data_IF_198943631045
#
_entry.id   IF_198943631045
#
_cell.length_a   1.000
_cell.length_b   1.000
_cell.length_c   1.000
_cell.angle_alpha   90.00
_cell.angle_beta   90.00
_cell.angle_gamma   90.00
#
_symmetry.space_group_name_H-M   'P 1'
#
loop_
_entity.id
_entity.type
_entity.pdbx_description
1 polymer ?
#
# COMPACT_ATOMS: atom_id res chain seq x y z
N UNK A 1 -15.59 28.51 -31.08
CA UNK A 1 -15.60 27.10 -31.15
C UNK A 1 -14.27 26.36 -30.87
N UNK A 2 -13.75 25.33 -29.95
CA UNK A 2 -14.62 24.53 -29.01
C UNK A 2 -13.47 24.06 -27.87
N UNK A 3 -12.87 24.32 -26.73
CA UNK A 3 -12.18 23.80 -26.11
C UNK A 3 -12.77 22.74 -25.71
N UNK A 4 -13.23 21.37 -25.71
CA UNK A 4 -14.28 20.68 -25.24
C UNK A 4 -13.35 19.37 -25.28
N UNK A 5 -12.23 18.94 -25.74
CA UNK A 5 -11.79 17.68 -25.93
C UNK A 5 -10.23 17.16 -24.84
N UNK A 6 -10.80 17.39 -23.76
CA UNK A 6 -9.87 17.30 -22.83
C UNK A 6 -10.06 16.76 -21.43
N UNK A 7 -11.63 16.09 -21.36
CA UNK A 7 -11.94 15.70 -19.51
C UNK A 7 -13.03 14.39 -20.29
N UNK A 8 -12.80 13.88 -20.56
CA UNK A 8 -13.35 12.59 -20.77
C UNK A 8 -13.50 11.40 -19.45
N UNK A 9 -12.66 11.97 -18.19
CA UNK A 9 -12.90 10.96 -16.95
C UNK A 9 -13.01 11.94 -15.89
N UNK A 10 -13.80 11.71 -14.96
CA UNK A 10 -14.31 12.65 -13.95
C UNK A 10 -13.23 13.26 -12.83
N UNK A 11 -12.98 13.80 -12.48
CA UNK A 11 -12.33 14.25 -11.14
C UNK A 11 -11.96 13.68 -10.47
N UNK A 12 -10.66 12.93 -10.26
CA UNK A 12 -10.52 12.07 -9.02
C UNK A 12 -9.66 12.72 -8.04
N UNK A 13 -10.71 12.38 -6.84
CA UNK A 13 -10.80 12.80 -5.33
C UNK A 13 -9.39 11.91 -4.50
N UNK A 14 -8.38 13.03 -5.00
CA UNK A 14 -7.25 12.54 -4.36
C UNK A 14 -7.20 12.34 -2.97
N UNK A 15 -8.28 12.86 -2.02
CA UNK A 15 -8.37 12.29 -0.46
C UNK A 15 -8.86 10.71 -0.31
N UNK A 16 -10.15 10.64 -1.25
CA UNK A 16 -10.88 9.25 -1.51
C UNK A 16 -9.41 8.09 -1.87
N UNK A 17 -8.59 8.80 -3.32
CA UNK A 17 -7.54 7.56 -3.17
C UNK A 17 -6.43 7.24 -2.47
N UNK A 18 -6.10 8.17 -1.20
CA UNK A 18 -5.33 8.34 -0.76
C UNK A 18 -5.97 7.47 0.24
N UNK A 19 -6.83 7.57 0.87
CA UNK A 19 -7.42 7.01 2.34
C UNK A 19 -7.98 5.37 1.81
N UNK A 20 -7.92 5.18 0.49
CA UNK A 20 -8.42 3.84 0.14
C UNK A 20 -7.25 3.14 -0.04
N UNK A 21 -6.10 3.71 -0.69
CA UNK A 21 -4.97 3.03 -0.74
C UNK A 21 -4.43 2.89 1.17
N UNK A 22 -4.55 3.68 1.90
CA UNK A 22 -4.18 3.73 3.46
C UNK A 22 -4.41 2.45 3.91
N UNK A 23 -6.11 2.59 3.88
CA UNK A 23 -6.84 1.38 4.42
C UNK A 23 -6.07 -0.31 3.64
N UNK A 24 -5.52 -0.10 2.75
CA UNK A 24 -4.97 -1.68 1.77
C UNK A 24 -4.18 -1.72 2.79
N UNK A 25 -3.11 -0.37 2.75
CA UNK A 25 -1.86 -1.09 3.71
C UNK A 25 -1.83 -1.34 4.76
N UNK A 26 -3.13 -0.56 5.74
CA UNK A 26 -2.77 -1.19 6.95
C UNK A 26 -3.18 -2.75 6.96
N UNK A 27 -4.25 -3.40 6.77
CA UNK A 27 -5.03 -4.48 5.98
C UNK A 27 -3.60 -5.56 5.94
N UNK A 28 -2.78 -5.02 4.48
CA UNK A 28 -1.39 -5.83 4.27
C UNK A 28 -0.74 -6.23 5.31
N UNK A 29 -0.50 -5.57 6.23
CA UNK A 29 0.76 -5.49 7.34
C UNK A 29 -0.52 -6.74 7.95
N UNK A 30 -1.55 -6.86 8.22
CA UNK A 30 -2.13 -8.02 9.41
C UNK A 30 -1.96 -9.64 8.22
N UNK A 31 -2.20 -9.34 6.86
CA UNK A 31 -2.55 -10.18 5.98
C UNK A 31 -0.89 -11.12 6.14
N UNK A 32 0.30 -10.12 5.62
CA UNK A 32 1.69 -11.01 5.77
C UNK A 32 1.59 -11.63 6.97
N UNK A 33 1.55 -10.88 8.15
CA UNK A 33 1.81 -11.71 9.47
C UNK A 33 0.82 -12.89 9.81
N UNK A 34 0.00 -13.33 8.86
CA UNK A 34 -1.25 -13.96 8.53
C UNK A 34 -0.27 -15.18 7.56
N UNK A 35 0.09 -14.84 6.29
CA UNK A 35 0.83 -15.72 5.45
C UNK A 35 2.68 -15.80 6.66
N UNK A 36 2.79 -15.17 7.31
CA UNK A 36 4.13 -16.06 7.89
C UNK A 36 3.85 -17.42 8.92
N UNK A 37 2.49 -16.99 9.55
CA UNK A 37 1.78 -17.86 10.23
C UNK A 37 1.76 -19.25 9.44
N UNK A 38 0.73 -18.94 8.89
CA UNK A 38 0.48 -19.83 8.15
C UNK A 38 1.54 -21.02 7.53
N UNK A 39 2.59 -20.47 6.94
CA UNK A 39 3.93 -20.90 6.57
C UNK A 39 4.31 -21.71 8.18
N UNK A 40 4.54 -21.13 8.83
CA UNK A 40 5.71 -21.85 10.55
C UNK A 40 4.09 -23.11 10.93
N UNK A 41 2.44 -22.46 10.91
CA UNK A 41 2.02 -24.07 10.51
C UNK A 41 2.28 -25.12 9.61
N UNK A 42 2.21 -24.92 8.69
CA UNK A 42 2.78 -25.89 7.54
C UNK A 42 3.76 -26.96 7.77
N UNK A 43 4.75 -25.90 8.03
CA UNK A 43 5.69 -26.46 8.57
C UNK A 43 6.70 -27.30 9.55
N UNK A 44 5.34 -27.43 10.34
CA UNK A 44 5.26 -28.19 12.33
C UNK A 44 3.95 -28.88 12.10
N UNK A 45 3.48 -28.98 10.90
CA UNK A 45 1.85 -30.19 10.64
C UNK A 45 0.67 -29.72 11.87
N UNK A 46 0.98 -28.12 12.68
CA UNK A 46 0.20 -28.23 13.55
C UNK A 46 -0.81 -26.71 12.74
N UNK A 47 -1.99 -27.01 12.06
CA UNK A 47 -2.79 -26.72 11.24
C UNK A 47 -3.99 -26.50 12.21
N UNK A 48 -4.75 -25.15 12.20
CA UNK A 48 -6.00 -25.04 12.80
C UNK A 48 -6.03 -24.70 14.87
N UNK A 49 -4.78 -23.59 14.88
CA UNK A 49 -4.48 -23.04 15.88
C UNK A 49 -5.43 -22.19 16.53
N UNK A 50 -6.29 -21.31 15.36
CA UNK A 50 -6.63 -20.84 15.68
C UNK A 50 -8.18 -20.69 15.21
N UNK A 51 -9.67 -20.58 15.34
CA UNK A 51 -10.89 -20.62 14.87
C UNK A 51 -10.88 -19.63 13.68
N UNK A 52 -11.28 -20.04 12.32
CA UNK A 52 -11.40 -19.67 11.11
C UNK A 52 -13.09 -19.16 11.44
N UNK A 53 -13.81 -17.65 11.31
CA UNK A 53 -14.68 -17.27 11.12
C UNK A 53 -15.00 -16.67 9.48
N UNK A 54 -14.25 -17.25 8.39
CA UNK A 54 -14.59 -16.76 7.48
C UNK A 54 -13.59 -17.22 6.69
N UNK A 55 -13.33 -17.75 5.52
CA UNK A 55 -13.07 -18.30 4.42
C UNK A 55 -12.74 -17.78 3.07
N UNK A 56 -11.71 -16.97 3.81
CA UNK A 56 -10.92 -15.92 2.49
C UNK A 56 -9.12 -15.94 2.70
N UNK A 57 -9.15 -17.29 2.60
CA UNK A 57 -7.75 -17.58 2.68
C UNK A 57 -6.92 -17.20 1.11
N UNK A 58 -7.25 -17.55 -0.06
CA UNK A 58 -7.03 -17.40 -1.48
C UNK A 58 -6.70 -15.93 -1.84
N UNK A 59 -8.21 -15.07 -1.59
CA UNK A 59 -8.12 -14.07 -1.98
C UNK A 59 -7.16 -13.27 -0.60
N UNK A 60 -7.09 -13.17 0.05
CA UNK A 60 -5.82 -12.47 1.33
C UNK A 60 -4.52 -12.57 1.15
N UNK A 61 -4.02 -14.01 0.24
CA UNK A 61 -2.92 -14.39 0.13
C UNK A 61 -2.54 -13.83 -1.47
N UNK A 62 -3.93 -13.26 -2.09
CA UNK A 62 -3.49 -13.00 -3.77
C UNK A 62 -3.31 -11.42 -3.48
N UNK A 63 -3.82 -10.78 -2.29
CA UNK A 63 -3.94 -9.42 -2.07
C UNK A 63 -2.64 -8.90 -1.32
N UNK A 64 -2.05 -9.95 -0.44
CA UNK A 64 -0.13 -9.87 -0.16
C UNK A 64 0.30 -9.84 -1.26
N UNK A 65 0.28 -10.82 -2.46
CA UNK A 65 1.32 -11.05 -3.98
C UNK A 65 0.87 -9.75 -3.99
N UNK A 66 -0.46 -9.62 -4.63
CA UNK A 66 -0.59 -7.65 -5.36
C UNK A 66 0.10 -6.96 -5.10
N UNK A 67 0.28 -6.47 -3.82
CA UNK A 67 0.64 -5.27 -3.00
C UNK A 67 1.90 -5.69 -2.65
N UNK A 68 2.69 -6.82 -2.62
CA UNK A 68 4.16 -6.97 -2.78
C UNK A 68 4.59 -6.64 -3.73
N UNK A 69 4.34 -7.19 -4.59
CA UNK A 69 4.17 -6.44 -6.40
C UNK A 69 4.58 -5.09 -6.86
N UNK A 70 3.57 -4.88 -6.34
CA UNK A 70 3.16 -3.27 -6.80
C UNK A 70 4.24 -2.56 -5.97
N UNK A 71 4.56 -2.64 -4.35
CA UNK A 71 5.40 -1.98 -3.47
C UNK A 71 7.03 -2.61 -4.50
N UNK A 72 7.53 -3.36 -5.15
CA UNK A 72 8.44 -3.41 -5.91
C UNK A 72 8.62 -3.14 -7.04
N UNK A 73 7.50 -3.11 -7.97
CA UNK A 73 7.74 -2.91 -9.02
C UNK A 73 7.41 -1.31 -9.74
N UNK A 74 5.97 -0.79 -8.83
CA UNK A 74 5.47 0.05 -9.52
C UNK A 74 6.16 1.53 -8.94
N UNK A 75 7.38 1.21 -8.27
CA UNK A 75 7.87 2.63 -7.09
C UNK A 75 9.20 2.77 -7.47
N UNK A 76 9.74 3.92 -7.67
CA UNK A 76 10.97 4.14 -7.84
C UNK A 76 12.03 3.69 -5.93
N UNK A 77 12.91 3.81 -5.89
CA UNK A 77 13.51 3.27 -4.65
C UNK A 77 13.42 4.49 -3.08
N UNK A 78 12.94 5.57 -3.67
CA UNK A 78 12.84 6.74 -2.88
C UNK A 78 11.17 6.58 -2.45
N UNK A 79 10.62 6.60 -3.28
CA UNK A 79 9.19 6.00 -3.46
C UNK A 79 8.74 4.83 -2.42
N UNK A 80 9.18 4.22 -2.69
CA UNK A 80 9.53 2.54 -1.77
C UNK A 80 9.58 2.88 -0.67
N UNK A 81 10.73 3.80 -0.11
CA UNK A 81 10.85 4.06 1.94
C UNK A 81 10.53 4.51 1.86
N UNK A 82 9.56 5.80 1.31
CA UNK A 82 8.74 7.00 1.30
C UNK A 82 7.47 5.96 2.11
N UNK A 83 7.02 4.68 1.40
CA UNK A 83 5.62 4.49 1.75
C UNK A 83 6.16 3.53 2.77
N UNK A 84 7.17 2.67 2.95
CA UNK A 84 7.46 1.66 3.71
C UNK A 84 7.36 2.38 5.48
N UNK A 85 7.97 3.65 5.20
CA UNK A 85 8.50 4.31 7.07
C UNK A 85 7.09 4.98 6.94
N UNK A 86 6.11 5.34 6.06
CA UNK A 86 5.16 5.90 6.36
C UNK A 86 4.17 5.24 6.72
N UNK A 87 3.55 4.11 6.31
CA UNK A 87 2.59 3.44 5.98
C UNK A 87 2.86 2.27 6.84
N UNK A 88 3.89 1.44 6.40
CA UNK A 88 4.27 -0.34 6.72
C UNK A 88 5.28 -0.69 8.11
N UNK A 89 5.86 0.82 8.75
CA UNK A 89 5.79 0.52 10.11
C UNK A 89 5.02 0.65 11.39
N UNK A 90 4.87 -0.24 12.09
CA UNK A 90 3.85 -0.34 13.05
C UNK A 90 3.47 0.85 14.32
N UNK A 91 4.01 2.02 14.16
CA UNK A 91 3.32 3.29 14.66
C UNK A 91 3.28 4.32 13.89
N UNK A 92 2.86 5.35 14.26
CA UNK A 92 2.37 6.37 13.22
C UNK A 92 3.81 7.51 12.62
N UNK A 93 4.04 7.44 11.72
CA UNK A 93 5.34 8.49 11.44
C UNK A 93 4.80 9.43 10.72
N UNK A 94 5.63 10.66 11.85
CA UNK A 94 4.85 12.07 11.38
C UNK A 94 5.04 12.18 9.29
N UNK A 95 5.31 13.05 8.50
CA UNK A 95 5.50 13.33 7.58
C UNK A 95 7.23 14.17 7.85
N UNK A 96 7.38 14.82 8.28
CA UNK A 96 8.50 15.49 9.26
C UNK A 96 9.76 14.90 8.76
N UNK A 97 9.09 13.56 10.06
CA UNK A 97 10.39 12.73 10.56
C UNK A 97 10.66 11.52 8.86
N UNK A 98 9.70 11.55 8.67
CA UNK A 98 10.45 10.35 6.78
C UNK A 98 11.09 11.37 5.87
N UNK A 99 10.58 12.98 5.92
CA UNK A 99 11.37 14.09 5.36
C UNK A 99 13.10 13.74 5.89
N UNK A 100 12.94 14.37 6.92
CA UNK A 100 14.10 13.99 8.07
C UNK A 100 15.33 13.33 7.87
N UNK A 101 14.65 11.66 7.90
CA UNK A 101 15.08 10.68 7.58
C UNK A 101 15.79 10.15 6.30
N UNK A 102 15.14 10.31 5.12
CA UNK A 102 15.51 10.77 3.41
C UNK A 102 15.99 11.79 3.45
N UNK A 103 16.35 12.18 4.10
CA UNK A 103 17.60 13.94 3.20
C UNK A 103 16.28 14.77 2.48
N UNK A 104 15.17 14.85 2.83
CA UNK A 104 14.54 15.32 1.54
C UNK A 104 13.75 16.44 2.14
N UNK A 105 13.97 17.68 1.37
CA UNK A 105 13.30 18.57 1.07
C UNK A 105 11.80 18.28 0.75
N UNK A 106 11.11 19.48 1.89
CA UNK A 106 9.21 19.04 2.08
C UNK A 106 8.45 19.31 0.79
N UNK A 107 9.29 20.13 0.24
CA UNK A 107 8.34 19.83 -1.34
C UNK A 107 8.36 18.97 -2.21
N UNK A 108 9.79 18.52 -2.28
CA UNK A 108 10.17 17.09 -3.33
C UNK A 108 9.24 16.12 -2.46
N UNK A 109 9.44 15.84 -0.96
CA UNK A 109 8.42 14.67 -0.33
C UNK A 109 7.18 14.84 -0.36
N UNK A 110 6.49 16.05 -0.56
CA UNK A 110 5.06 15.85 -0.78
C UNK A 110 4.70 15.36 -2.11
N UNK A 111 5.46 15.61 -3.15
CA UNK A 111 5.91 15.61 -4.58
C UNK A 111 5.86 13.92 -4.83
N UNK A 112 7.15 13.55 -4.62
CA UNK A 112 6.80 11.87 -4.18
C UNK A 112 5.94 11.29 -3.69
N UNK A 113 5.48 11.43 -2.33
CA UNK A 113 4.57 10.54 -1.60
C UNK A 113 3.05 10.99 -2.54
N UNK A 114 2.87 12.00 -2.99
CA UNK A 114 1.87 11.78 -4.26
C UNK A 114 1.80 10.83 -5.21
N UNK A 115 3.15 10.50 -5.69
CA UNK A 115 3.38 9.81 -6.95
C UNK A 115 2.93 8.63 -6.43
N UNK A 116 4.26 8.30 -5.41
CA UNK A 116 4.38 6.87 -4.66
C UNK A 116 2.60 6.49 -4.30
N UNK A 117 1.31 7.47 -3.91
CA UNK A 117 0.29 7.09 -3.73
C UNK A 117 -0.97 6.75 -5.06
N UNK A 118 -0.47 7.56 -5.93
CA UNK A 118 -1.02 7.14 -7.42
C UNK A 118 -0.44 6.16 -7.95
N UNK A 119 0.72 5.73 -8.04
CA UNK A 119 1.47 4.78 -8.58
C UNK A 119 1.09 3.49 -8.11
N UNK A 120 1.11 3.39 -6.81
CA UNK A 120 0.21 2.29 -6.05
C UNK A 120 -1.46 1.84 -6.53
N UNK A 121 -1.87 3.45 -6.37
CA UNK A 121 -3.59 3.16 -6.76
C UNK A 121 -3.56 2.79 -7.78
N UNK A 122 -3.15 2.81 -9.08
CA UNK A 122 -2.99 2.29 -10.50
C UNK A 122 -2.90 1.24 -10.20
N UNK A 123 -1.50 0.56 -10.06
CA UNK A 123 -0.62 -0.65 -9.97
C UNK A 123 -1.99 -1.94 -9.17
N UNK A 124 -2.98 -1.10 -8.12
CA UNK A 124 -4.08 -1.92 -7.45
C UNK A 124 -5.36 -2.09 -8.08
N UNK A 125 -5.42 -1.25 -9.04
CA UNK A 125 -6.66 -1.10 -9.57
C UNK A 125 -7.58 -0.01 -8.35
N UNK A 126 -7.55 0.15 -7.51
CA UNK A 126 -8.54 1.61 -6.88
C UNK A 126 -8.37 2.76 -7.92
N UNK A 127 -7.63 2.90 -8.86
CA UNK A 127 -8.22 3.84 -9.94
C UNK A 127 -7.66 3.45 -11.25
#
# INVERSE_FOLDING_TARGET
MGAEQLSLLPAIDEKQVRNALIKELKVYRALKVKEENRKEQEANDATGLFPSLRNQEVLNELKVRQIERALENSLDEIEQDIIRMKYLTSRVVKDLEVCEELGLKKDRYYKLKKQATFNLSTALGII
#
